data_IF_202396362924
#
_entry.id   IF_202396362924
#
_cell.length_a   1.000
_cell.length_b   1.000
_cell.length_c   1.000
_cell.angle_alpha   90.00
_cell.angle_beta   90.00
_cell.angle_gamma   90.00
#
_symmetry.space_group_name_H-M   'P 1'
#
loop_
_entity.id
_entity.type
_entity.pdbx_description
1 polymer ?
#
# COMPACT_ATOMS: atom_id res chain seq x y z
N UNK A 1 -8.99 -15.07 -6.98
CA UNK A 1 -8.92 -13.54 -5.72
C UNK A 1 -9.43 -12.54 -6.99
N UNK A 2 -10.60 -12.19 -6.01
CA UNK A 2 -11.20 -10.68 -6.48
C UNK A 2 -10.56 -9.39 -5.00
N UNK A 3 -10.24 -8.49 -5.99
CA UNK A 3 -8.95 -7.14 -5.58
C UNK A 3 -10.16 -5.97 -5.48
N UNK A 4 -10.42 -5.33 -4.88
CA UNK A 4 -11.18 -4.05 -4.53
C UNK A 4 -10.95 -3.02 -3.97
N UNK A 5 -11.22 -1.81 -4.23
CA UNK A 5 -10.74 -0.71 -3.77
C UNK A 5 -11.96 0.56 -3.33
N UNK A 6 -10.97 1.10 -2.17
CA UNK A 6 -12.42 2.17 -0.92
C UNK A 6 -11.61 3.24 -0.93
N UNK A 7 -12.02 4.71 -1.05
CA UNK A 7 -11.51 5.59 0.15
C UNK A 7 -11.98 5.95 1.17
N UNK A 8 -11.23 6.22 1.44
CA UNK A 8 -11.42 7.12 3.31
C UNK A 8 -10.91 8.50 3.28
N UNK A 9 -10.95 9.39 4.69
CA UNK A 9 -10.87 10.55 4.95
C UNK A 9 -8.72 10.52 4.73
N UNK A 10 -8.72 11.90 4.85
CA UNK A 10 -6.99 11.94 5.10
C UNK A 10 -6.38 11.78 5.97
N UNK A 11 -7.16 11.13 7.25
CA UNK A 11 -6.53 10.80 8.71
C UNK A 11 -6.20 9.69 8.35
N UNK A 12 -6.27 8.88 7.60
CA UNK A 12 -6.16 7.12 7.23
C UNK A 12 -4.77 6.76 6.09
N UNK A 13 -3.48 6.69 6.78
CA UNK A 13 -2.78 6.15 5.66
C UNK A 13 -2.67 5.35 4.90
N UNK A 14 -3.59 4.54 4.63
CA UNK A 14 -3.97 2.94 4.05
C UNK A 14 -4.11 1.94 4.25
N UNK A 15 -4.76 1.15 3.80
CA UNK A 15 -4.84 -0.51 4.45
C UNK A 15 -5.14 -1.27 3.63
N UNK A 16 -4.62 -2.84 3.61
CA UNK A 16 -5.09 -4.00 2.85
C UNK A 16 -5.86 -5.16 3.94
N UNK A 17 -6.62 -5.49 4.08
CA UNK A 17 -7.95 -6.44 4.60
C UNK A 17 -8.18 -7.50 3.77
N UNK A 18 -7.41 -8.98 3.85
CA UNK A 18 -7.23 -10.02 3.48
C UNK A 18 -8.59 -10.56 4.28
N UNK A 19 -9.92 -11.11 3.48
CA UNK A 19 -10.96 -11.95 3.72
C UNK A 19 -10.65 -13.36 4.08
N UNK A 20 -11.66 -13.80 4.65
CA UNK A 20 -11.40 -15.47 4.82
C UNK A 20 -11.58 -16.51 3.26
N UNK A 21 -12.65 -15.81 2.36
CA UNK A 21 -12.49 -16.43 1.21
C UNK A 21 -10.82 -16.31 0.70
N UNK A 22 -10.00 -15.32 0.65
CA UNK A 22 -8.87 -14.71 -0.14
C UNK A 22 -9.27 -13.42 -1.00
N UNK A 23 -10.06 -13.09 -0.99
CA UNK A 23 -10.45 -11.90 -1.44
C UNK A 23 -9.77 -10.88 -0.77
N UNK A 24 -9.46 -9.61 -1.26
CA UNK A 24 -8.54 -8.67 -0.87
C UNK A 24 -9.30 -7.32 -0.90
N UNK A 25 -9.51 -6.16 0.01
CA UNK A 25 -9.73 -4.99 0.06
C UNK A 25 -8.56 -4.23 0.51
N UNK A 26 -8.66 -3.04 -0.85
CA UNK A 26 -7.70 -2.01 -0.82
C UNK A 26 -8.41 -0.84 -0.11
N UNK A 27 -7.53 -0.07 1.27
CA UNK A 27 -8.66 1.32 1.27
C UNK A 27 -7.30 1.80 1.12
N UNK A 28 -7.67 3.44 0.32
CA UNK A 28 -6.77 4.48 0.31
C UNK A 28 -7.42 5.66 0.59
N UNK A 29 -6.17 6.67 1.28
CA UNK A 29 -6.94 8.08 1.79
C UNK A 29 -7.15 8.63 0.43
N UNK A 30 -8.28 9.52 0.13
CA UNK A 30 -8.81 10.49 -1.16
C UNK A 30 -7.31 11.50 -0.15
N UNK A 31 -7.44 11.97 -2.23
CA UNK A 31 -6.75 12.75 -2.89
C UNK A 31 -5.02 12.44 -3.12
N UNK A 32 -4.74 11.16 -2.87
CA UNK A 32 -3.58 10.60 -2.88
C UNK A 32 -3.29 10.91 -4.42
N UNK A 33 -2.05 11.11 -5.02
CA UNK A 33 -1.79 10.59 -6.69
C UNK A 33 -2.00 9.26 -7.05
N UNK A 34 -2.27 8.84 -7.86
CA UNK A 34 -2.42 7.45 -8.42
C UNK A 34 -1.23 6.70 -8.40
N UNK A 35 -0.17 6.85 -9.09
CA UNK A 35 0.85 6.83 -9.33
C UNK A 35 2.05 6.76 -7.90
N UNK A 36 1.33 7.31 -6.43
CA UNK A 36 2.04 6.86 -5.31
C UNK A 36 0.93 5.72 -4.65
N UNK A 37 -0.13 6.14 -4.98
CA UNK A 37 -1.00 5.15 -4.33
C UNK A 37 -0.94 3.74 -4.84
N UNK A 38 0.07 3.33 -6.19
CA UNK A 38 0.26 2.23 -7.14
C UNK A 38 1.07 1.89 -6.26
N UNK A 39 1.88 2.30 -6.37
CA UNK A 39 3.37 1.65 -5.03
C UNK A 39 3.20 1.24 -3.76
N UNK A 40 1.81 2.04 -3.08
CA UNK A 40 2.04 1.33 -1.67
C UNK A 40 1.23 0.11 -1.69
N UNK A 41 -0.38 0.15 -2.74
CA UNK A 41 -0.46 -1.18 -3.30
C UNK A 41 0.05 -2.29 -3.56
N UNK A 42 1.37 -1.94 -4.28
CA UNK A 42 1.59 -3.12 -4.98
C UNK A 42 2.78 -4.17 -3.52
N UNK A 43 3.39 -2.31 -2.73
CA UNK A 43 4.00 -3.46 -1.49
C UNK A 43 2.70 -3.95 -0.80
N UNK A 44 2.09 -3.51 -0.52
CA UNK A 44 0.84 -3.99 0.44
C UNK A 44 0.25 -5.44 -0.26
N UNK A 45 0.06 -5.74 -1.51
CA UNK A 45 -0.25 -6.68 -2.04
C UNK A 45 1.00 -7.69 -1.71
N UNK A 46 2.06 -7.41 -1.84
CA UNK A 46 3.22 -8.49 -1.93
C UNK A 46 3.53 -8.99 -0.97
N UNK A 47 3.11 -8.02 0.33
CA UNK A 47 3.12 -8.60 1.70
C UNK A 47 1.97 -9.20 2.22
N UNK A 48 0.73 -9.00 1.72
CA UNK A 48 -0.42 -10.19 2.21
C UNK A 48 -0.51 -11.49 1.21
N UNK A 49 0.66 -11.30 -0.13
CA UNK A 49 0.35 -12.28 -0.80
C UNK A 49 1.64 -13.52 -0.28
N UNK A 50 2.02 -13.15 0.44
CA UNK A 50 4.37 -13.39 1.13
C UNK A 50 4.95 -13.68 -0.08
N UNK A 51 5.23 -12.53 -1.29
CA UNK A 51 5.74 -12.53 -2.27
C UNK A 51 7.10 -11.76 -1.35
N UNK A 52 8.07 -12.67 -1.80
CA UNK A 52 9.38 -12.26 -1.70
C UNK A 52 9.65 -10.89 -2.32
N UNK A 53 9.36 -9.70 -0.96
CA UNK A 53 9.86 -8.16 -1.65
C UNK A 53 11.60 -8.13 -1.38
N UNK A 54 12.39 -7.53 -2.05
CA UNK A 54 13.19 -6.79 -1.48
C UNK A 54 13.30 -6.00 -0.48
N UNK A 55 14.70 -6.20 0.17
CA UNK A 55 14.53 -4.50 1.41
C UNK A 55 14.28 -3.18 0.64
N UNK A 56 13.67 -2.38 1.65
CA UNK A 56 13.73 -1.21 1.25
C UNK A 56 14.92 -0.62 1.04
N UNK A 57 15.01 0.37 0.60
CA UNK A 57 16.40 1.33 0.43
C UNK A 57 16.73 1.86 1.76
N UNK A 58 17.70 2.05 2.06
CA UNK A 58 18.11 3.02 3.49
C UNK A 58 17.38 4.50 2.95
N UNK A 59 16.78 5.17 4.01
CA UNK A 59 16.35 6.55 4.19
C UNK A 59 17.36 7.37 3.82
N UNK A 60 17.52 8.44 2.44
CA UNK A 60 18.61 9.36 2.29
C UNK A 60 18.84 10.22 3.25
N UNK A 61 20.12 10.05 3.52
CA UNK A 61 21.02 11.26 4.37
C UNK A 61 20.80 12.42 3.57
N UNK A 62 19.97 13.08 4.08
CA UNK A 62 20.05 14.62 3.82
C UNK A 62 21.77 15.38 4.22
N UNK A 63 22.20 15.27 3.79
CA UNK A 63 24.20 16.42 4.31
C UNK A 63 23.46 17.84 4.42
N UNK A 64 23.97 18.11 5.85
CA UNK A 64 23.72 19.85 5.51
C UNK A 64 24.75 20.79 5.10
N UNK A 65 24.21 21.55 4.00
CA UNK A 65 24.55 22.31 3.42
C UNK A 65 25.24 23.54 4.15
#
# INVERSE_FOLDING_TARGET
>A
MEVSTRETDFGFAGGVYVRGDGSMLFVRPVGRPEAEWEMVARSMLGRALMVPLPDLPDPYELSEL
#
